data_IF_367532917880
#
_entry.id   IF_367532917880
#
_cell.length_a   1.000
_cell.length_b   1.000
_cell.length_c   1.000
_cell.angle_alpha   90.00
_cell.angle_beta   90.00
_cell.angle_gamma   90.00
#
_symmetry.space_group_name_H-M   'P 1'
#
loop_
_entity.id
_entity.type
_entity.pdbx_description
1 polymer ?
#
# COMPACT_ATOMS: atom_id res chain seq x y z
N UNK A 1 76.88 -54.41 28.22
CA UNK A 1 76.09 -53.49 27.91
C UNK A 1 76.41 -52.05 29.04
N UNK A 2 76.77 -51.11 28.59
CA UNK A 2 77.54 -49.56 28.90
C UNK A 2 78.25 -48.90 27.90
N UNK A 3 78.25 -48.40 27.17
CA UNK A 3 78.77 -47.31 26.21
C UNK A 3 78.49 -45.78 26.82
N UNK A 4 79.96 -45.28 27.16
CA UNK A 4 80.21 -44.06 27.10
C UNK A 4 80.22 -42.80 25.82
N UNK A 5 79.71 -41.98 26.41
CA UNK A 5 79.67 -40.61 25.70
C UNK A 5 80.95 -40.29 25.25
N UNK A 6 81.16 -39.37 23.99
CA UNK A 6 82.48 -38.70 23.85
C UNK A 6 81.24 -37.20 23.31
N UNK A 7 81.73 -35.72 24.05
CA UNK A 7 81.01 -34.61 23.53
C UNK A 7 81.87 -34.50 22.03
N UNK A 8 81.22 -33.35 21.38
CA UNK A 8 81.46 -32.12 20.49
C UNK A 8 80.75 -32.01 19.42
N UNK A 9 80.07 -30.99 19.33
CA UNK A 9 79.80 -29.66 18.24
C UNK A 9 78.40 -29.21 18.74
N UNK A 10 78.92 -28.22 19.22
CA UNK A 10 77.52 -26.73 19.09
C UNK A 10 78.05 -26.24 17.82
N UNK A 11 76.61 -26.04 16.97
CA UNK A 11 76.81 -25.42 16.03
C UNK A 11 76.75 -23.61 16.36
N UNK A 12 77.67 -23.29 16.19
CA UNK A 12 77.81 -21.73 15.87
C UNK A 12 77.06 -21.26 14.55
N UNK A 13 76.03 -20.56 15.29
CA UNK A 13 75.44 -19.92 13.98
C UNK A 13 75.89 -18.19 13.84
N UNK A 14 77.06 -17.92 12.92
CA UNK A 14 77.31 -16.74 13.04
C UNK A 14 76.38 -15.67 13.06
N UNK A 15 76.48 -14.67 13.66
CA UNK A 15 75.36 -13.99 13.61
C UNK A 15 76.01 -12.30 13.09
N UNK A 16 76.18 -12.48 11.75
CA UNK A 16 76.75 -10.87 11.35
C UNK A 16 76.31 -10.54 9.66
N UNK A 17 75.27 -9.74 9.76
CA UNK A 17 74.94 -8.53 8.95
C UNK A 17 73.41 -8.89 8.73
N UNK A 18 72.50 -9.21 9.38
CA UNK A 18 71.57 -8.02 9.24
C UNK A 18 71.44 -6.75 8.55
N UNK A 19 71.72 -6.69 7.58
CA UNK A 19 71.81 -5.15 6.81
C UNK A 19 70.15 -3.97 7.59
N UNK A 20 70.35 -3.76 8.08
CA UNK A 20 68.78 -3.08 8.48
C UNK A 20 68.07 -2.43 7.77
N UNK A 21 68.67 -2.01 6.24
CA UNK A 21 67.37 -1.65 5.07
C UNK A 21 66.67 -2.95 5.14
N UNK A 22 67.35 -4.30 5.23
CA UNK A 22 66.64 -5.54 5.36
C UNK A 22 64.87 -5.81 6.46
N UNK A 23 65.74 -4.97 7.47
CA UNK A 23 64.69 -5.20 8.34
C UNK A 23 63.20 -3.96 7.93
N UNK A 24 63.94 -2.49 7.64
CA UNK A 24 63.30 -1.36 7.23
C UNK A 24 62.65 -2.08 6.04
N UNK A 25 62.51 -2.66 5.29
CA UNK A 25 61.69 -3.34 3.96
C UNK A 25 60.84 -4.59 4.28
N UNK A 26 60.96 -5.32 5.33
CA UNK A 26 60.32 -5.73 6.24
C UNK A 26 59.33 -5.51 6.51
N UNK A 27 59.22 -4.27 7.38
CA UNK A 27 58.36 -3.47 7.99
C UNK A 27 57.75 -2.77 7.69
N UNK A 28 58.09 -2.55 6.54
CA UNK A 28 57.50 -1.26 5.54
C UNK A 28 56.30 -2.38 4.27
N UNK A 29 56.81 -3.79 3.80
CA UNK A 29 56.06 -4.50 3.59
C UNK A 29 55.11 -5.21 4.35
N UNK A 30 54.88 -5.39 5.50
CA UNK A 30 54.25 -5.56 6.93
C UNK A 30 53.19 -4.51 6.85
N UNK A 31 53.35 -3.23 6.87
CA UNK A 31 52.79 -1.81 6.94
C UNK A 31 51.54 -1.81 5.64
N UNK A 32 52.30 -2.14 4.85
CA UNK A 32 51.68 -2.22 2.91
C UNK A 32 50.41 -3.61 3.16
N UNK A 33 50.71 -4.73 3.93
CA UNK A 33 49.68 -5.75 3.90
C UNK A 33 48.95 -5.48 4.59
N UNK A 34 49.17 -4.50 5.71
CA UNK A 34 47.85 -4.10 6.94
C UNK A 34 47.27 -2.91 6.72
N UNK A 35 47.53 -2.29 5.59
CA UNK A 35 46.76 -1.49 4.52
C UNK A 35 46.34 -1.57 3.64
N UNK A 36 46.17 -2.33 3.67
CA UNK A 36 44.94 -3.42 2.47
C UNK A 36 44.29 -4.73 2.45
N UNK A 37 44.12 -4.54 4.03
CA UNK A 37 42.89 -5.45 4.58
C UNK A 37 41.82 -4.50 5.12
N UNK A 38 41.85 -3.02 4.85
CA UNK A 38 40.53 -2.26 4.57
C UNK A 38 39.92 -1.89 3.25
N UNK A 39 39.46 -2.30 2.37
CA UNK A 39 38.74 -2.26 1.53
C UNK A 39 37.77 -3.28 1.43
N UNK A 40 37.60 -3.97 2.59
CA UNK A 40 36.31 -5.26 2.36
C UNK A 40 35.49 -3.99 2.38
N UNK A 41 34.83 -4.05 0.65
CA UNK A 41 33.57 -3.00 0.40
C UNK A 41 32.38 -3.88 1.46
N UNK A 42 32.38 -2.60 1.98
CA UNK A 42 30.63 -2.91 2.62
C UNK A 42 29.84 -2.51 1.44
N UNK A 43 29.34 -3.63 0.91
CA UNK A 43 28.09 -3.45 0.33
C UNK A 43 26.72 -3.22 1.77
N UNK A 44 26.94 -1.55 1.72
CA UNK A 44 26.22 -1.00 2.17
C UNK A 44 25.11 -1.69 1.23
N UNK A 45 24.33 -2.84 1.30
CA UNK A 45 22.83 -2.91 1.52
C UNK A 45 22.44 -1.96 1.70
N UNK A 46 22.25 -0.95 1.23
CA UNK A 46 21.19 0.16 1.75
C UNK A 46 19.87 -0.44 1.80
N UNK A 47 19.47 -0.42 2.82
CA UNK A 47 18.34 -0.98 3.19
C UNK A 47 17.04 0.07 2.35
N UNK A 48 17.26 -0.27 1.08
CA UNK A 48 16.09 0.29 0.41
C UNK A 48 15.28 0.01 1.12
N UNK A 49 14.29 0.67 1.52
CA UNK A 49 13.04 0.39 2.19
C UNK A 49 12.07 -0.01 0.99
N UNK A 50 12.26 -1.42 0.74
CA UNK A 50 11.59 -2.11 -0.48
C UNK A 50 10.29 -1.13 -0.70
N UNK A 51 10.26 0.24 -1.13
CA UNK A 51 8.77 0.29 -1.64
C UNK A 51 8.37 -0.79 -2.53
N UNK A 52 6.85 -0.74 -2.42
CA UNK A 52 5.75 -1.46 -2.68
C UNK A 52 5.79 -1.43 -3.81
N UNK A 53 6.84 -2.30 -4.90
CA UNK A 53 6.50 -2.26 -6.18
C UNK A 53 6.04 -2.90 -7.27
N UNK A 54 6.13 -4.15 -6.20
CA UNK A 54 5.49 -5.29 -6.81
C UNK A 54 4.73 -6.13 -6.49
N UNK A 55 3.58 -5.49 -6.31
CA UNK A 55 2.30 -5.58 -6.13
C UNK A 55 1.03 -6.49 -6.21
N UNK A 56 0.39 -7.57 -5.78
CA UNK A 56 -0.58 -8.14 -6.78
C UNK A 56 -1.57 -8.63 -5.99
N UNK A 57 -3.30 -8.69 -6.65
CA UNK A 57 -4.47 -9.19 -5.47
C UNK A 57 -5.06 -9.62 -6.60
N UNK A 58 -5.31 -10.68 -5.99
CA UNK A 58 -6.18 -11.60 -6.29
C UNK A 58 -7.74 -11.75 -5.62
N UNK A 59 -9.20 -11.41 -6.40
CA UNK A 59 -9.94 -10.59 -5.43
C UNK A 59 -11.12 -11.58 -5.97
N UNK A 60 -11.96 -12.28 -4.36
CA UNK A 60 -12.68 -13.79 -5.62
C UNK A 60 -13.80 -13.97 -4.44
N UNK A 61 -15.00 -13.03 -5.27
CA UNK A 61 -16.33 -13.66 -4.63
C UNK A 61 -16.59 -15.02 -5.01
N UNK A 62 -17.04 -16.08 -4.16
CA UNK A 62 -17.31 -17.56 -4.70
C UNK A 62 -18.76 -17.65 -5.02
N UNK A 63 -20.05 -16.95 -4.07
CA UNK A 63 -21.24 -17.05 -3.81
C UNK A 63 -22.04 -16.38 -4.87
N UNK A 64 -22.97 -17.05 -4.99
CA UNK A 64 -24.03 -16.36 -6.07
C UNK A 64 -25.32 -16.07 -5.59
N UNK A 65 -26.56 -15.98 -6.31
CA UNK A 65 -27.74 -14.87 -6.00
C UNK A 65 -28.12 -13.95 -5.56
N UNK A 66 -28.99 -13.26 -5.32
CA UNK A 66 -29.35 -12.14 -5.26
C UNK A 66 -29.28 -12.11 -3.57
N UNK A 67 -29.47 -13.03 -2.40
CA UNK A 67 -29.19 -13.14 -0.55
C UNK A 67 -27.41 -13.44 -0.74
N UNK A 68 -27.18 -13.49 -1.66
CA UNK A 68 -25.61 -13.23 -1.25
C UNK A 68 -25.02 -12.30 -1.74
N UNK A 69 -25.56 -10.92 -1.91
CA UNK A 69 -25.45 -9.36 -2.28
C UNK A 69 -24.22 -8.89 -1.40
N UNK A 70 -24.07 -9.17 -0.70
CA UNK A 70 -22.76 -8.58 0.58
C UNK A 70 -21.46 -9.31 0.49
N UNK A 71 -21.21 -10.54 -0.33
CA UNK A 71 -19.73 -11.61 -1.21
C UNK A 71 -19.59 -10.61 -2.32
N UNK A 72 -20.48 -10.23 -3.20
CA UNK A 72 -19.52 -9.24 -4.43
C UNK A 72 -19.52 -7.84 -3.99
N UNK A 73 -20.37 -7.19 -3.08
CA UNK A 73 -20.27 -5.97 -2.57
C UNK A 73 -18.73 -5.88 -1.70
N UNK A 74 -18.31 -6.74 -0.54
CA UNK A 74 -17.14 -7.26 -0.18
C UNK A 74 -16.06 -6.86 -0.95
N UNK A 75 -16.27 -8.02 -2.07
CA UNK A 75 -14.78 -8.32 -3.33
C UNK A 75 -15.07 -7.13 -3.83
N UNK A 76 -15.73 -5.74 -4.23
CA UNK A 76 -15.68 -4.85 -5.34
C UNK A 76 -15.13 -3.75 -3.82
N UNK A 77 -15.23 -3.51 -2.68
CA UNK A 77 -14.83 -2.99 -1.80
C UNK A 77 -13.17 -2.92 -1.25
N UNK A 78 -12.87 -4.20 -1.88
CA UNK A 78 -11.27 -4.28 -1.43
C UNK A 78 -10.56 -4.20 -3.04
N UNK A 79 -11.41 -4.53 -3.93
CA UNK A 79 -11.26 -3.85 -5.64
C UNK A 79 -10.63 -2.57 -5.53
N UNK A 80 -11.72 -1.59 -4.71
CA UNK A 80 -11.22 -0.22 -4.75
C UNK A 80 -10.22 0.59 -3.79
N UNK A 81 -10.43 -0.44 -2.58
CA UNK A 81 -9.48 -0.23 -1.74
C UNK A 81 -8.03 -0.24 -2.14
N UNK A 82 -7.80 -1.89 -2.90
CA UNK A 82 -6.13 -2.07 -3.34
C UNK A 82 -5.52 -0.99 -5.05
N UNK A 83 -6.70 -0.36 -5.03
CA UNK A 83 -6.70 0.49 -6.32
C UNK A 83 -6.69 1.87 -5.76
N UNK A 84 -7.22 2.30 -4.63
CA UNK A 84 -6.63 3.37 -4.14
C UNK A 84 -5.39 3.82 -3.29
N UNK A 85 -5.06 2.62 -3.06
CA UNK A 85 -4.05 2.07 -2.76
C UNK A 85 -2.63 2.18 -3.80
N UNK A 86 -3.12 2.21 -5.01
CA UNK A 86 -2.45 2.33 -6.02
C UNK A 86 -1.44 0.97 -6.93
N UNK A 87 -2.67 -0.07 -6.60
CA UNK A 87 -2.45 -1.32 -7.11
C UNK A 87 -3.09 -1.15 -8.47
N UNK A 88 -2.51 -0.64 -9.86
CA UNK A 88 -3.03 -0.62 -11.23
C UNK A 88 -3.86 -2.21 -11.18
N UNK A 89 -4.85 -1.71 -12.16
CA UNK A 89 -5.89 -3.07 -12.79
C UNK A 89 -5.10 -4.55 -13.50
N UNK A 90 -3.92 -4.13 -13.89
CA UNK A 90 -2.92 -5.04 -14.71
C UNK A 90 -2.40 -6.18 -13.63
N UNK A 91 -2.66 -5.99 -12.27
CA UNK A 91 -2.28 -6.50 -11.18
C UNK A 91 -3.31 -6.82 -10.10
N UNK A 92 -4.65 -7.05 -10.38
CA UNK A 92 -5.71 -7.10 -9.51
C UNK A 92 -6.58 -8.32 -10.42
N UNK A 93 -6.40 -9.26 -10.00
CA UNK A 93 -7.43 -10.53 -10.88
C UNK A 93 -8.99 -10.60 -9.78
N UNK A 94 -10.04 -10.02 -10.33
CA UNK A 94 -11.15 -9.96 -9.99
C UNK A 94 -11.96 -10.91 -10.59
N UNK A 95 -12.60 -12.24 -9.00
CA UNK A 95 -13.08 -13.08 -9.79
C UNK A 95 -14.94 -12.74 -9.03
N UNK A 96 -15.79 -12.60 -9.57
CA UNK A 96 -17.17 -12.38 -9.72
C UNK A 96 -18.07 -13.28 -9.70
N UNK A 97 -18.64 -14.23 -8.90
CA UNK A 97 -19.21 -15.39 -9.42
C UNK A 97 -21.27 -15.09 -9.54
N UNK A 98 -21.49 -13.74 -9.56
CA UNK A 98 -22.30 -13.37 -10.35
C UNK A 98 -22.24 -11.91 -10.57
N UNK A 99 -23.01 -11.42 -11.11
CA UNK A 99 -23.52 -9.76 -11.30
C UNK A 99 -25.07 -9.41 -10.54
N UNK A 100 -24.28 -8.77 -9.84
CA UNK A 100 -25.82 -7.81 -8.46
C UNK A 100 -25.97 -6.59 -9.44
N UNK A 101 -25.08 -5.99 -10.15
CA UNK A 101 -25.49 -4.77 -10.82
C UNK A 101 -26.68 -5.11 -12.03
N UNK A 102 -26.31 -6.06 -12.71
CA UNK A 102 -27.39 -6.40 -13.63
C UNK A 102 -28.40 -7.36 -12.85
N UNK A 103 -28.80 -7.93 -12.02
CA UNK A 103 -29.64 -8.56 -11.43
C UNK A 103 -31.52 -7.70 -11.74
N UNK A 104 -32.15 -8.37 -11.86
CA UNK A 104 -33.51 -8.15 -12.23
C UNK A 104 -34.24 -7.42 -10.52
N UNK A 105 -33.70 -7.80 -9.74
CA UNK A 105 -33.96 -7.86 -8.27
C UNK A 105 -33.38 -6.40 -8.12
N UNK A 106 -32.67 -6.00 -8.54
CA UNK A 106 -31.67 -4.21 -8.13
C UNK A 106 -32.23 -3.18 -8.39
N UNK A 107 -33.07 -2.67 -7.43
CA UNK A 107 -33.63 -1.40 -7.65
C UNK A 107 -32.99 -0.27 -8.17
N UNK A 108 -31.23 -0.38 -8.30
CA UNK A 108 -30.46 0.67 -8.72
C UNK A 108 -29.77 -0.31 -9.83
N UNK A 109 -30.17 -0.47 -11.19
CA UNK A 109 -29.33 -0.80 -12.39
C UNK A 109 -28.07 -0.30 -12.30
N UNK A 110 -26.79 -1.29 -12.25
CA UNK A 110 -25.50 -1.10 -12.97
C UNK A 110 -24.72 -0.29 -11.50
N UNK A 111 -25.51 -0.61 -10.34
CA UNK A 111 -25.07 0.11 -9.05
C UNK A 111 -24.97 -0.74 -8.22
N UNK A 112 -23.67 -1.15 -7.51
CA UNK A 112 -23.43 -2.02 -6.43
C UNK A 112 -23.05 -1.23 -5.33
N UNK A 113 -23.69 -1.12 -3.70
CA UNK A 113 -23.50 -0.52 -3.01
C UNK A 113 -22.73 -1.68 -1.63
N UNK A 114 -21.77 -1.10 -0.58
CA UNK A 114 -21.83 -1.59 0.56
C UNK A 114 -22.33 -0.74 1.60
N UNK A 115 -23.08 0.25 1.90
CA UNK A 115 -23.89 1.04 2.70
C UNK A 115 -25.12 1.40 2.49
N UNK A 116 -26.17 1.58 3.28
CA UNK A 116 -27.52 1.74 3.44
C UNK A 116 -27.42 3.71 2.71
N UNK A 117 -26.32 4.12 2.99
CA UNK A 117 -26.96 5.64 2.39
C UNK A 117 -26.63 5.72 0.92
N UNK A 118 -25.86 4.87 0.46
CA UNK A 118 -25.69 3.97 -1.34
C UNK A 118 -24.83 5.45 -2.44
N UNK A 119 -24.24 6.05 -1.17
CA UNK A 119 -23.24 7.08 -1.31
C UNK A 119 -21.60 6.67 -2.50
N UNK A 120 -21.51 5.48 -2.64
CA UNK A 120 -20.85 4.97 -3.05
C UNK A 120 -21.10 3.50 -4.22
N UNK A 121 -20.98 4.06 -5.10
CA UNK A 121 -21.42 2.61 -6.59
C UNK A 121 -20.22 2.08 -6.66
N UNK A 122 -19.71 0.65 -6.20
CA UNK A 122 -18.66 0.20 -5.88
C UNK A 122 -18.49 -0.45 -7.67
N UNK A 123 -19.97 -0.87 -8.34
CA UNK A 123 -19.44 -1.11 -9.38
C UNK A 123 -19.28 -0.45 -11.01
N UNK A 124 -19.01 1.04 -10.74
CA UNK A 124 -19.17 1.88 -12.25
C UNK A 124 -18.18 1.99 -12.74
N UNK A 125 -17.62 3.08 -14.02
CA UNK A 125 -16.80 2.58 -14.81
C UNK A 125 -15.59 2.13 -14.54
N UNK A 126 -15.02 1.70 -13.40
CA UNK A 126 -13.66 1.64 -13.08
C UNK A 126 -13.68 0.05 -12.87
N UNK A 127 -14.49 -0.78 -12.80
CA UNK A 127 -14.16 -2.23 -12.20
C UNK A 127 -13.79 -3.33 -13.52
N UNK A 128 -13.25 -3.53 -13.28
CA UNK A 128 -12.37 -4.34 -14.69
C UNK A 128 -12.63 -5.67 -13.99
N UNK A 129 -13.45 -6.79 -14.22
CA UNK A 129 -14.05 -8.08 -14.37
C UNK A 129 -13.16 -9.00 -14.95
N UNK A 130 -12.07 -10.15 -14.68
CA UNK A 130 -11.17 -10.90 -15.30
C UNK A 130 -12.04 -12.44 -15.59
N UNK A 131 -12.87 -12.74 -14.72
CA UNK A 131 -14.08 -14.24 -14.18
C UNK A 131 -15.23 -14.28 -13.98
N UNK A 132 -16.33 -14.00 -14.90
CA UNK A 132 -17.55 -13.53 -14.78
C UNK A 132 -18.15 -14.63 -14.59
N UNK A 133 -19.37 -14.74 -13.67
CA UNK A 133 -20.76 -15.98 -13.49
C UNK A 133 -20.10 -17.04 -13.66
N UNK A 134 -20.14 -17.78 -14.75
CA UNK A 134 -19.89 -19.44 -14.52
C UNK A 134 -18.24 -19.64 -14.67
N UNK A 135 -17.45 -18.53 -14.94
CA UNK A 135 -16.02 -18.60 -15.09
C UNK A 135 -15.51 -18.73 -13.67
N UNK A 136 -16.26 -18.96 -12.72
CA UNK A 136 -15.31 -18.10 -10.99
C UNK A 136 -16.05 -20.15 -10.82
N UNK A 137 -14.91 -20.87 -11.37
CA UNK A 137 -14.48 -22.01 -10.88
C UNK A 137 -13.78 -22.17 -10.08
N UNK A 138 -13.35 -23.50 -9.10
CA UNK A 138 -12.34 -24.20 -8.40
C UNK A 138 -11.78 -24.14 -9.36
N UNK A 139 -11.32 -24.77 -10.77
CA UNK A 139 -10.43 -24.91 -11.04
C UNK A 139 -9.94 -23.76 -12.13
N UNK A 140 -10.64 -22.89 -12.16
CA UNK A 140 -10.13 -21.33 -12.75
C UNK A 140 -9.47 -20.80 -11.66
N UNK A 141 -9.61 -20.84 -10.61
CA UNK A 141 -8.87 -20.32 -9.08
C UNK A 141 -7.89 -20.66 -9.25
N UNK A 142 -7.53 -22.18 -9.22
CA UNK A 142 -6.39 -22.63 -8.64
C UNK A 142 -5.73 -23.01 -10.09
N UNK A 143 -6.02 -22.81 -11.51
CA UNK A 143 -5.19 -22.01 -12.72
C UNK A 143 -4.83 -21.18 -12.59
N UNK A 144 -5.23 -19.90 -11.44
CA UNK A 144 -4.49 -18.69 -11.49
C UNK A 144 -3.40 -18.84 -10.59
N UNK A 145 -3.79 -19.03 -10.06
CA UNK A 145 -2.71 -19.56 -8.48
C UNK A 145 -1.85 -20.13 -9.26
N UNK A 146 -1.33 -21.39 -9.80
CA UNK A 146 -0.82 -22.44 -10.10
C UNK A 146 0.05 -21.75 -11.55
N UNK A 147 -0.95 -20.81 -12.40
CA UNK A 147 -0.14 -20.53 -13.53
C UNK A 147 -0.09 -21.21 -14.57
N UNK A 148 -0.97 -22.50 -14.82
CA UNK A 148 -1.12 -23.24 -15.14
C UNK A 148 -2.90 -22.95 -16.98
N UNK A 149 -2.47 -21.74 -17.54
CA UNK A 149 -3.53 -21.68 -18.14
C UNK A 149 -2.94 -22.45 -19.76
N UNK A 150 -4.09 -22.92 -20.46
CA UNK A 150 -3.96 -22.76 -21.76
C UNK A 150 -3.59 -21.49 -22.34
N UNK A 151 -2.72 -21.78 -24.00
CA UNK A 151 -2.11 -20.49 -24.63
C UNK A 151 -3.44 -19.86 -24.58
N UNK A 152 -4.23 -20.18 -25.10
CA UNK A 152 -5.60 -19.05 -25.75
C UNK A 152 -5.90 -17.97 -24.82
N UNK A 153 -5.46 -18.53 -23.37
CA UNK A 153 -5.88 -17.66 -21.94
C UNK A 153 -5.65 -15.95 -22.30
N UNK A 154 -6.13 -14.90 -22.10
CA UNK A 154 -5.33 -13.56 -22.29
C UNK A 154 -4.88 -12.92 -21.76
N UNK A 155 -3.73 -12.24 -21.19
CA UNK A 155 -3.03 -12.00 -20.25
C UNK A 155 -3.28 -11.71 -19.20
N UNK A 156 -4.35 -10.42 -19.26
CA UNK A 156 -4.77 -9.73 -18.54
C UNK A 156 -5.56 -10.89 -17.30
N UNK A 157 -6.09 -11.94 -17.75
CA UNK A 157 -6.66 -13.02 -16.62
C UNK A 157 -5.43 -14.13 -16.24
N UNK A 158 -4.00 -13.60 -15.90
CA UNK A 158 -3.03 -14.93 -15.59
C UNK A 158 -2.94 -13.07 -14.60
N UNK A 159 -2.32 -13.76 -13.58
CA UNK A 159 -1.79 -13.75 -12.18
C UNK A 159 0.12 -13.88 -12.69
N UNK A 160 0.38 -12.88 -13.10
CA UNK A 160 1.81 -12.81 -13.47
C UNK A 160 3.29 -12.27 -12.38
N UNK A 161 2.89 -12.65 -11.39
CA UNK A 161 3.54 -12.83 -10.49
C UNK A 161 5.19 -13.81 -10.35
N UNK A 162 6.17 -13.42 -9.84
CA UNK A 162 7.30 -13.57 -9.67
C UNK A 162 7.56 -13.59 -8.32
N UNK A 163 9.07 -13.82 -8.00
CA UNK A 163 9.80 -14.27 -6.24
C UNK A 163 9.78 -13.16 -5.22
N UNK A 164 10.26 -11.86 -6.48
CA UNK A 164 9.53 -10.53 -5.66
C UNK A 164 8.96 -9.85 -5.18
N UNK A 165 7.16 -10.72 -5.68
CA UNK A 165 6.13 -10.40 -5.49
C UNK A 165 5.39 -10.41 -4.47
N UNK A 166 4.88 -9.41 -3.94
CA UNK A 166 3.65 -9.40 -2.52
C UNK A 166 2.51 -9.67 -3.36
N UNK A 167 1.79 -10.91 -2.59
CA UNK A 167 0.45 -11.05 -3.40
C UNK A 167 -0.77 -11.16 -2.31
N UNK A 168 -1.70 -10.15 -2.47
CA UNK A 168 -3.20 -10.07 -1.67
C UNK A 168 -4.16 -11.45 -2.36
N UNK A 169 -4.51 -12.53 -1.50
CA UNK A 169 -5.34 -13.06 -1.47
C UNK A 169 -6.40 -13.34 -0.58
N UNK A 170 -7.44 -12.44 -1.54
CA UNK A 170 -8.72 -12.01 -0.38
C UNK A 170 -10.01 -13.38 -1.01
N UNK A 171 -10.55 -14.02 -0.14
CA UNK A 171 -11.61 -14.71 -0.68
C UNK A 171 -12.97 -14.40 0.27
N UNK A 172 -14.06 -14.22 -0.38
CA UNK A 172 -15.37 -13.89 0.48
C UNK A 172 -16.44 -15.25 -0.29
N UNK A 173 -16.99 -15.46 0.85
CA UNK A 173 -18.34 -16.25 0.22
C UNK A 173 -18.67 -17.83 1.56
N UNK A 174 -19.77 -18.56 1.06
CA UNK A 174 -20.31 -19.77 2.03
C UNK A 174 -19.14 -21.09 2.24
N UNK A 175 -18.74 -21.17 3.63
CA UNK A 175 -17.53 -22.28 4.11
C UNK A 175 -17.65 -22.93 5.16
N UNK A 176 -17.40 -23.83 5.88
CA UNK A 176 -17.05 -24.54 6.38
C UNK A 176 -15.93 -25.01 7.23
N UNK A 177 -15.61 -26.19 7.73
CA UNK A 177 -14.38 -26.68 8.46
C UNK A 177 -13.79 -27.46 7.38
N UNK A 178 -12.67 -26.93 6.75
CA UNK A 178 -11.52 -27.39 5.81
C UNK A 178 -12.19 -27.07 4.82
N UNK A 179 -13.03 -26.53 3.89
CA UNK A 179 -13.78 -25.97 2.81
C UNK A 179 -14.28 -24.82 2.56
N UNK A 180 -14.55 -23.85 1.27
CA UNK A 180 -14.91 -22.88 1.13
C UNK A 180 -15.93 -23.32 -0.43
N UNK A 181 -17.34 -22.98 -0.17
CA UNK A 181 -18.14 -23.49 -1.45
C UNK A 181 -17.41 -22.59 -2.80
N UNK A 182 -17.62 -22.60 -4.06
CA UNK A 182 -17.82 -21.84 -5.66
C UNK A 182 -19.19 -22.07 -5.91
N UNK A 183 -19.50 -20.83 -6.38
CA UNK A 183 -21.00 -21.24 -7.20
C UNK A 183 -22.37 -21.97 -6.58
N UNK A 184 -22.15 -22.47 -5.26
CA UNK A 184 -23.30 -23.24 -4.40
C UNK A 184 -23.18 -24.60 -4.54
N UNK A 185 -22.15 -25.07 -5.30
CA UNK A 185 -22.21 -26.33 -6.53
C UNK A 185 -20.71 -26.87 -5.90
N UNK A 186 -19.66 -26.08 -5.98
CA UNK A 186 -18.23 -26.96 -5.86
C UNK A 186 -17.46 -26.53 -4.63
N UNK A 187 -16.95 -27.31 -3.91
CA UNK A 187 -15.87 -27.08 -2.85
C UNK A 187 -14.18 -26.76 -2.74
N UNK A 188 -13.59 -25.92 -2.78
CA UNK A 188 -12.15 -25.73 -2.71
C UNK A 188 -12.09 -26.00 -1.10
N UNK A 189 -10.58 -27.03 -0.96
CA UNK A 189 -10.81 -27.51 0.48
C UNK A 189 -9.31 -27.10 0.70
N UNK A 190 -9.22 -26.94 1.54
CA UNK A 190 -7.88 -26.46 2.36
C UNK A 190 -6.79 -27.67 2.06
N UNK A 191 -6.95 -28.33 1.49
CA UNK A 191 -5.48 -29.16 0.66
C UNK A 191 -5.45 -28.74 -0.35
N UNK A 192 -6.93 -28.41 -1.69
CA UNK A 192 -6.35 -27.97 -2.56
C UNK A 192 -5.60 -26.46 -2.75
N UNK A 193 -6.32 -25.79 -1.38
CA UNK A 193 -5.83 -24.42 -1.49
C UNK A 193 -3.87 -24.48 -0.97
N UNK A 194 -3.84 -25.67 -0.17
CA UNK A 194 -2.37 -25.51 0.32
C UNK A 194 -1.62 -26.25 -0.81
N UNK A 195 -1.93 -27.47 -1.46
CA UNK A 195 -1.32 -27.73 -2.71
C UNK A 195 -0.64 -27.10 -4.05
N UNK A 196 -1.78 -25.37 -4.07
CA UNK A 196 -1.36 -24.61 -5.37
C UNK A 196 -0.87 -24.01 -4.34
N UNK A 197 -0.29 -23.02 -3.28
CA UNK A 197 -0.08 -22.30 -2.99
C UNK A 197 1.27 -22.70 -2.53
N UNK A 198 1.72 -24.54 -2.38
CA UNK A 198 3.16 -25.23 -2.61
C UNK A 198 3.78 -25.13 -4.21
N UNK A 199 2.81 -25.38 -4.91
CA UNK A 199 3.01 -25.10 -6.62
C UNK A 199 3.94 -23.78 -6.71
N UNK A 200 2.62 -23.08 -5.98
CA UNK A 200 3.48 -21.35 -6.09
C UNK A 200 4.73 -21.51 -5.35
N UNK A 201 4.91 -21.39 -4.51
CA UNK A 201 6.07 -21.66 -4.03
C UNK A 201 7.12 -22.05 -4.76
N UNK A 202 6.92 -23.04 -5.10
CA UNK A 202 8.12 -24.20 -5.75
C UNK A 202 8.56 -23.45 -7.05
N UNK A 203 7.67 -22.94 -7.73
CA UNK A 203 7.71 -22.02 -8.73
C UNK A 203 8.27 -20.62 -9.02
N UNK A 204 8.24 -20.34 -7.78
CA UNK A 204 9.05 -18.70 -7.35
C UNK A 204 8.13 -18.34 -7.88
N UNK A 205 6.08 -17.56 -7.71
CA UNK A 205 5.67 -17.51 -7.89
C UNK A 205 5.15 -15.94 -6.56
N UNK A 206 6.00 -16.20 -5.76
CA UNK A 206 5.22 -15.10 -4.87
C UNK A 206 6.82 -14.99 -3.74
N UNK A 207 7.26 -13.49 -2.87
CA UNK A 207 8.29 -13.21 -1.80
C UNK A 207 6.99 -13.61 -0.58
N UNK A 208 5.95 -12.66 -0.73
CA UNK A 208 5.67 -12.60 0.47
C UNK A 208 3.64 -13.30 0.15
N UNK A 209 2.83 -13.83 0.60
CA UNK A 209 1.14 -14.27 0.15
C UNK A 209 1.06 -13.81 1.69
N UNK A 210 -0.27 -12.88 1.62
CA UNK A 210 -1.60 -13.07 2.57
C UNK A 210 -2.28 -13.23 1.89
N UNK A 211 -2.85 -14.26 2.53
CA UNK A 211 -4.54 -15.04 2.40
C UNK A 211 -5.50 -14.31 3.41
N UNK A 212 -6.48 -13.80 3.31
CA UNK A 212 -7.73 -13.11 3.93
C UNK A 212 -8.93 -13.91 3.51
N UNK A 213 -9.79 -14.29 4.33
CA UNK A 213 -10.78 -15.33 4.06
C UNK A 213 -11.64 -14.65 4.84
N UNK A 214 -13.25 -14.28 4.58
CA UNK A 214 -14.29 -13.78 5.19
C UNK A 214 -15.30 -14.80 4.84
N UNK A 215 -15.35 -15.80 5.83
CA UNK A 215 -16.49 -17.21 5.60
C UNK A 215 -16.42 -18.15 6.87
N UNK A 216 -17.68 -18.49 7.43
CA UNK A 216 -17.78 -19.80 8.61
C UNK A 216 -16.09 -20.47 8.51
N UNK A 217 -16.39 -20.25 9.50
CA UNK A 217 -15.33 -21.39 10.04
C UNK A 217 -13.33 -21.13 9.23
N UNK A 218 -13.66 -19.83 8.62
CA UNK A 218 -12.35 -19.71 7.76
C UNK A 218 -10.77 -19.85 8.16
N UNK A 219 -10.92 -19.32 9.42
CA UNK A 219 -9.45 -20.42 9.79
C UNK A 219 -9.17 -21.72 9.32
N UNK A 220 -10.02 -22.87 9.53
CA UNK A 220 -9.80 -23.99 9.15
C UNK A 220 -9.22 -24.28 7.97
N UNK A 221 -9.14 -23.10 6.55
CA UNK A 221 -9.16 -23.71 5.31
C UNK A 221 -7.47 -22.97 5.58
N UNK A 222 -6.71 -22.60 6.46
CA UNK A 222 -4.94 -22.36 6.74
C UNK A 222 -4.08 -23.96 7.30
N UNK A 223 -5.02 -24.73 7.42
CA UNK A 223 -4.74 -26.49 8.29
C UNK A 223 -3.19 -26.93 7.36
N UNK A 224 -3.85 -27.05 6.15
CA UNK A 224 -2.96 -27.92 5.65
C UNK A 224 -1.61 -27.06 4.89
N UNK A 225 -1.73 -25.35 5.22
CA UNK A 225 -0.61 -24.55 4.73
C UNK A 225 0.67 -24.65 5.59
N UNK A 226 1.45 -25.03 4.47
CA UNK A 226 3.22 -25.43 5.25
C UNK A 226 4.25 -24.68 4.22
N UNK A 227 3.67 -23.24 3.56
CA UNK A 227 4.66 -22.49 2.64
C UNK A 227 5.31 -21.50 3.05
N UNK A 228 6.97 -21.67 3.35
CA UNK A 228 7.19 -20.50 3.95
C UNK A 228 6.75 -18.80 3.11
N UNK A 229 6.53 -17.81 4.07
CA UNK A 229 6.43 -16.55 3.33
C UNK A 229 4.80 -16.36 3.19
N UNK A 230 4.00 -17.03 3.88
CA UNK A 230 2.61 -17.18 3.64
C UNK A 230 2.31 -16.84 5.58
N UNK A 231 1.10 -15.70 5.22
CA UNK A 231 0.81 -15.23 6.15
C UNK A 231 -1.39 -14.96 6.16
N UNK A 232 -1.79 -15.97 6.97
CA UNK A 232 -3.01 -16.16 6.99
C UNK A 232 -4.17 -15.60 7.72
N UNK A 233 -4.92 -15.01 7.34
CA UNK A 233 -6.02 -14.51 8.25
C UNK A 233 -7.60 -14.67 7.85
N UNK A 234 -8.43 -15.56 8.80
CA UNK A 234 -9.77 -15.66 8.94
C UNK A 234 -10.64 -14.89 9.50
N UNK A 235 -11.97 -14.66 9.13
CA UNK A 235 -13.18 -14.07 9.99
C UNK A 235 -13.57 -14.83 11.15
N UNK A 236 -13.93 -16.06 11.19
CA UNK A 236 -14.06 -16.67 11.85
C UNK A 236 -13.00 -18.16 12.75
N UNK A 237 -13.10 -18.46 13.66
CA UNK A 237 -13.11 -20.12 14.12
C UNK A 237 -13.65 -21.01 13.89
N UNK A 238 -12.94 -22.40 14.20
CA UNK A 238 -13.67 -23.45 13.61
C UNK A 238 -14.77 -23.65 14.93
N UNK A 239 -15.84 -23.96 14.67
CA UNK A 239 -17.36 -23.81 14.99
C UNK A 239 -17.92 -22.66 14.97
N UNK A 240 -17.61 -21.34 14.63
CA UNK A 240 -17.92 -19.93 14.75
C UNK A 240 -18.32 -19.67 13.26
N UNK A 241 -19.75 -19.13 13.21
CA UNK A 241 -20.35 -18.00 11.82
C UNK A 241 -19.22 -17.30 11.46
N UNK A 242 -19.59 -16.79 10.26
CA UNK A 242 -19.00 -15.59 10.19
C UNK A 242 -20.58 -14.70 10.01
N UNK A 243 -20.44 -13.32 10.22
CA UNK A 243 -22.04 -12.42 10.15
C UNK A 243 -22.18 -11.72 9.24
N UNK A 244 -23.21 -11.44 8.49
CA UNK A 244 -23.18 -10.01 7.92
C UNK A 244 -23.46 -8.32 8.81
N UNK A 245 -23.29 -7.70 8.30
CA UNK A 245 -23.10 -6.38 8.82
C UNK A 245 -24.47 -5.15 7.55
N UNK A 246 -24.70 -4.13 8.05
CA UNK A 246 -25.81 -3.67 7.41
C UNK A 246 -27.31 -3.71 6.46
N UNK A 247 -28.33 -3.92 6.70
CA UNK A 247 -29.42 -4.35 6.63
C UNK A 247 -29.74 -3.07 5.65
N UNK A 248 -29.89 -2.98 4.33
CA UNK A 248 -30.19 -2.21 3.10
C UNK A 248 -31.90 -2.56 2.96
N UNK A 249 -32.54 -1.54 3.32
CA UNK A 249 -34.31 -2.18 3.00
C UNK A 249 -34.62 -1.78 1.70
N UNK A 250 -33.68 -1.05 1.01
CA UNK A 250 -34.26 -0.84 -0.54
C UNK A 250 -33.98 -1.66 -1.60
N UNK A 251 -32.48 -2.57 -0.93
CA UNK A 251 -32.17 -3.55 -1.64
C UNK A 251 -32.27 -5.50 -1.31
N UNK A 252 -33.00 -5.00 0.07
CA UNK A 252 -34.04 -6.02 0.78
C UNK A 252 -32.91 -7.34 1.16
N UNK A 253 -31.70 -7.30 1.50
CA UNK A 253 -30.69 -8.10 1.71
C UNK A 253 -29.27 -6.92 2.52
N UNK A 254 -28.39 -7.96 3.26
CA UNK A 254 -27.11 -7.25 4.08
C UNK A 254 -26.43 -7.05 2.50
N UNK A 255 -25.70 -6.34 2.97
CA UNK A 255 -25.01 -5.29 1.84
C UNK A 255 -23.50 -5.41 1.98
N UNK A 256 -22.52 -5.99 3.05
CA UNK A 256 -21.19 -6.16 3.38
C UNK A 256 -21.24 -7.14 4.95
N UNK A 257 -20.14 -7.51 4.45
CA UNK A 257 -19.75 -8.71 5.93
C UNK A 257 -19.24 -7.78 7.27
N UNK A 258 -19.06 -7.96 8.19
CA UNK A 258 -18.86 -7.42 9.65
C UNK A 258 -17.32 -7.32 9.12
N UNK A 259 -16.56 -8.89 9.20
CA UNK A 259 -14.89 -8.73 9.16
C UNK A 259 -14.50 -8.07 7.81
N UNK A 260 -15.11 -7.88 6.93
CA UNK A 260 -15.00 -6.97 5.89
C UNK A 260 -14.90 -5.67 5.95
N UNK A 261 -16.30 -5.02 6.53
CA UNK A 261 -16.75 -3.88 7.13
C UNK A 261 -15.55 -3.20 8.24
N UNK A 262 -15.16 -4.10 9.35
CA UNK A 262 -14.31 -3.81 9.80
C UNK A 262 -12.43 -3.23 9.17
N UNK A 263 -12.70 -4.11 8.30
CA UNK A 263 -11.23 -4.30 7.17
C UNK A 263 -10.95 -2.75 6.60
N UNK A 264 -12.61 -2.39 5.71
CA UNK A 264 -12.63 -1.26 4.85
C UNK A 264 -12.63 0.07 6.09
N UNK A 265 -13.08 -0.10 7.01
CA UNK A 265 -13.19 0.94 7.94
C UNK A 265 -11.92 1.84 8.46
N UNK A 266 -11.10 0.81 8.46
CA UNK A 266 -9.43 0.72 8.57
C UNK A 266 -8.28 1.27 7.49
N UNK A 267 -9.04 0.89 6.15
CA UNK A 267 -8.48 1.47 5.34
C UNK A 267 -8.89 2.79 4.42
N UNK A 268 -10.32 2.98 5.10
CA UNK A 268 -10.59 4.19 4.60
C UNK A 268 -9.55 5.74 5.33
N UNK A 269 -9.06 5.47 6.28
CA UNK A 269 -8.09 6.23 7.40
C UNK A 269 -6.78 5.86 6.59
N UNK A 270 -6.07 5.48 5.38
CA UNK A 270 -4.98 5.51 5.03
C UNK A 270 -4.97 5.86 3.52
N UNK A 271 -3.49 6.40 3.30
CA UNK A 271 -3.14 6.32 1.89
C UNK A 271 -1.93 5.50 1.14
N UNK A 272 -1.73 5.35 0.43
CA UNK A 272 -0.23 4.97 -0.37
C UNK A 272 1.19 5.17 0.40
N UNK A 273 1.35 6.08 1.05
CA UNK A 273 2.40 6.78 2.09
C UNK A 273 2.19 5.99 3.67
N UNK A 274 0.89 5.52 3.48
CA UNK A 274 0.60 5.30 5.69
C UNK A 274 1.84 4.07 5.91
N UNK A 275 2.36 4.46 6.92
CA UNK A 275 2.73 3.38 7.47
C UNK A 275 2.51 2.24 8.60
N UNK A 276 0.77 2.08 8.84
CA UNK A 276 0.33 1.59 9.11
C UNK A 276 0.71 -0.37 9.15
N UNK A 277 1.08 -0.92 10.21
CA UNK A 277 1.76 -2.27 9.91
C UNK A 277 0.68 -3.11 10.45
N UNK A 278 0.39 -4.41 9.95
CA UNK A 278 -0.03 -5.66 10.03
C UNK A 278 -0.74 -5.77 11.40
N UNK A 279 0.24 -6.18 12.37
CA UNK A 279 -0.36 -5.78 13.44
C UNK A 279 -1.00 -5.03 13.61
N UNK A 280 -1.28 -3.75 13.38
CA UNK A 280 -2.02 -2.55 13.74
C UNK A 280 -3.20 -2.76 13.14
N UNK A 281 -3.75 -3.33 11.68
CA UNK A 281 -4.88 -3.99 11.12
C UNK A 281 -5.73 -5.60 12.17
N UNK A 282 -4.73 -6.26 12.11
CA UNK A 282 -5.08 -7.27 12.94
C UNK A 282 -5.68 -6.96 14.39
N UNK A 283 -4.90 -6.50 15.17
CA UNK A 283 -5.57 -5.52 16.22
C UNK A 283 -6.73 -4.61 16.56
N UNK A 284 -7.09 -4.55 15.00
CA UNK A 284 -7.97 -3.67 15.08
C UNK A 284 -9.82 -4.31 14.95
N UNK A 285 -9.44 -5.87 14.92
CA UNK A 285 -10.80 -6.97 15.01
C UNK A 285 -11.00 -6.89 16.07
N UNK A 286 -12.17 -6.92 16.49
CA UNK A 286 -12.58 -6.97 18.23
C UNK A 286 -13.80 -8.05 18.00
N UNK A 287 -13.98 -8.85 18.89
CA UNK A 287 -14.86 -10.01 18.64
C UNK A 287 -16.05 -9.56 18.96
N UNK A 288 -16.30 -8.38 19.83
CA UNK A 288 -17.81 -8.22 19.96
C UNK A 288 -18.10 -7.48 19.00
N UNK A 289 -17.41 -6.59 17.71
CA UNK A 289 -17.95 -6.02 16.83
C UNK A 289 -17.79 -6.99 15.70
N UNK A 290 -17.25 -8.06 15.82
CA UNK A 290 -17.64 -9.10 14.82
C UNK A 290 -18.75 -10.33 14.56
N UNK A 291 -18.97 -10.14 15.81
CA UNK A 291 -19.65 -11.72 16.49
C UNK A 291 -19.05 -12.81 16.25
N UNK A 292 -17.67 -13.02 15.77
CA UNK A 292 -17.03 -13.93 15.31
C UNK A 292 -14.99 -13.36 15.77
N UNK A 293 -14.72 -14.76 16.45
CA UNK A 293 -12.99 -14.72 16.72
C UNK A 293 -12.62 -14.74 15.42
N UNK A 294 -11.59 -13.71 14.54
CA UNK A 294 -10.64 -13.01 14.10
C UNK A 294 -9.36 -13.90 13.80
N UNK A 295 -8.95 -14.81 13.46
CA UNK A 295 -7.52 -15.69 13.87
C UNK A 295 -6.62 -15.16 12.88
N UNK A 296 -5.31 -15.05 12.96
CA UNK A 296 -4.79 -15.29 11.85
C UNK A 296 -3.00 -16.02 12.12
N UNK A 297 -2.84 -16.55 11.59
CA UNK A 297 -1.81 -17.61 10.98
C UNK A 297 -0.25 -17.20 11.00
N UNK A 298 0.78 -17.29 12.07
CA UNK A 298 1.72 -16.50 11.30
C UNK A 298 3.35 -17.18 11.26
N UNK A 299 3.30 -18.76 11.74
CA UNK A 299 4.29 -19.63 12.10
C UNK A 299 5.19 -20.00 10.58
N UNK A 300 4.20 -19.51 9.89
CA UNK A 300 4.76 -19.38 8.40
C UNK A 300 5.33 -18.00 7.99
N UNK A 301 5.63 -17.52 8.29
CA UNK A 301 5.64 -16.04 8.18
C UNK A 301 6.98 -15.36 9.15
N UNK A 302 7.89 -15.38 8.45
CA UNK A 302 8.77 -15.07 10.02
C UNK A 302 9.11 -13.40 10.11
N UNK A 303 8.80 -12.27 9.36
CA UNK A 303 8.73 -11.34 9.79
C UNK A 303 7.87 -10.80 10.91
N UNK A 304 8.38 -10.19 11.76
CA UNK A 304 7.28 -9.35 12.90
C UNK A 304 6.34 -8.21 12.21
N UNK A 305 5.13 -9.01 12.81
CA UNK A 305 3.88 -8.17 12.25
C UNK A 305 4.00 -6.47 12.28
N UNK A 306 4.81 -6.33 13.12
CA UNK A 306 4.67 -4.98 13.52
C UNK A 306 5.50 -3.98 12.86
N UNK A 307 6.67 -4.55 11.92
CA UNK A 307 7.27 -4.02 10.81
C UNK A 307 7.10 -4.12 9.97
N UNK A 308 5.86 -4.39 9.53
CA UNK A 308 5.29 -5.00 8.05
C UNK A 308 4.11 -3.79 7.87
N UNK A 309 4.59 -2.74 7.26
CA UNK A 309 3.25 -2.00 6.69
C UNK A 309 2.10 -2.84 6.12
N UNK A 310 0.69 -2.69 6.21
CA UNK A 310 -0.10 -2.89 5.50
C UNK A 310 -0.27 -2.98 3.86
N UNK A 311 0.43 -2.05 3.23
CA UNK A 311 0.61 -1.76 1.76
C UNK A 311 1.71 -2.46 1.50
N UNK A 312 2.06 -3.07 2.37
CA UNK A 312 3.21 -4.73 1.73
C UNK A 312 2.55 -5.40 0.91
N UNK A 313 1.06 -5.51 1.09
CA UNK A 313 0.02 -6.46 0.47
C UNK A 313 -1.53 -5.36 -0.34
N UNK A 314 -1.28 -4.49 0.26
CA UNK A 314 -2.71 -4.11 -0.18
C UNK A 314 -2.38 -2.35 -0.77
N UNK A 315 -1.32 -2.06 -1.25
CA UNK A 315 -0.62 -0.63 -1.77
C UNK A 315 0.30 -1.25 -2.81
N UNK A 316 0.55 -0.07 -3.93
CA UNK A 316 1.57 -0.37 -4.82
C UNK A 316 2.37 1.50 -4.56
N UNK A 317 3.22 1.61 -4.83
CA UNK A 317 4.07 2.83 -5.36
C UNK A 317 4.63 2.62 -6.58
N UNK A 318 3.56 3.23 -7.63
CA UNK A 318 4.38 3.27 -9.17
C UNK A 318 5.50 4.12 -9.13
N UNK A 319 6.81 3.51 -9.49
CA UNK A 319 8.12 4.46 -9.63
C UNK A 319 7.38 5.27 -11.04
N UNK A 320 7.10 6.76 -11.21
CA UNK A 320 6.59 7.44 -12.27
C UNK A 320 8.52 7.68 -12.77
N UNK A 321 8.39 6.87 -14.26
CA UNK A 321 9.96 7.65 -15.10
C UNK A 321 9.50 8.77 -15.29
N UNK A 322 9.42 10.00 -15.45
CA UNK A 322 9.13 11.50 -15.98
C UNK A 322 10.53 11.26 -17.53
N UNK A 323 10.14 10.87 -18.71
CA UNK A 323 10.75 10.87 -19.69
C UNK A 323 9.80 12.84 -20.38
N UNK A 324 11.23 13.08 -20.30
CA UNK A 324 11.75 14.37 -20.80
C UNK A 324 11.31 14.65 -22.16
N UNK A 325 11.36 13.79 -23.30
CA UNK A 325 10.82 13.82 -23.99
C UNK A 325 9.68 13.46 -24.72
N UNK A 326 9.12 13.89 -25.46
CA UNK A 326 7.43 13.54 -26.10
C UNK A 326 7.87 11.91 -27.17
N UNK A 327 6.98 11.11 -26.58
CA UNK A 327 7.16 9.78 -27.34
C UNK A 327 6.61 10.06 -28.95
N UNK A 328 8.24 10.13 -29.87
CA UNK A 328 8.13 10.27 -30.84
C UNK A 328 7.47 8.94 -31.83
N UNK A 329 6.01 8.89 -31.93
CA UNK A 329 5.35 8.17 -32.91
C UNK A 329 6.25 8.04 -33.78
N UNK A 330 6.25 6.70 -34.65
CA UNK A 330 6.87 6.20 -35.81
C UNK A 330 5.64 7.30 -37.00
N UNK A 331 6.62 8.00 -37.27
CA UNK A 331 5.87 8.62 -38.36
C UNK A 331 6.19 8.02 -39.79
N UNK A 332 4.78 7.51 -40.08
CA UNK A 332 4.74 6.25 -41.36
C UNK A 332 5.03 6.96 -42.19
N UNK A 333 6.12 6.13 -42.93
CA UNK A 333 6.79 6.58 -43.96
C UNK A 333 5.73 6.33 -45.28
N UNK A 334 6.00 7.32 -45.76
CA UNK A 334 5.10 7.14 -47.20
C UNK A 334 5.33 6.14 -48.51
N UNK A 335 4.56 4.75 -48.48
CA UNK A 335 4.99 4.01 -49.42
C UNK A 335 4.48 4.43 -50.55
N UNK A 336 5.22 4.97 -51.37
CA UNK A 336 4.52 5.22 -52.61
C UNK A 336 3.90 3.58 -53.38
N UNK A 337 2.94 3.89 -53.49
CA UNK A 337 1.78 3.03 -54.33
C UNK A 337 2.41 2.63 -55.94
N UNK A 338 3.20 1.53 -55.54
CA UNK A 338 3.57 0.19 -56.47
C UNK A 338 2.02 -0.30 -56.84
N UNK A 339 1.67 -0.54 -57.94
CA UNK A 339 0.53 -0.72 -58.83
C UNK A 339 0.47 -2.42 -58.69
N UNK A 340 -0.24 -3.17 -57.98
CA UNK A 340 -0.40 -4.19 -58.76
C UNK A 340 -1.83 -4.76 -59.17
N UNK A 341 -1.92 -5.36 -60.55
CA UNK A 341 -3.18 -5.38 -61.31
C UNK A 341 -3.46 -6.99 -60.90
N UNK A 342 -4.82 -7.02 -60.27
CA UNK A 342 -5.83 -8.40 -59.89
C UNK A 342 -6.56 -8.33 -61.29
N UNK A 343 -6.97 -9.45 -61.83
CA UNK A 343 -8.12 -9.39 -62.75
C UNK A 343 -9.23 -9.62 -61.72
N UNK A 344 -10.38 -9.12 -62.33
CA UNK A 344 -12.10 -9.15 -62.32
C UNK A 344 -12.46 -10.15 -63.19
N UNK A 345 -13.65 -10.73 -62.70
CA UNK A 345 -14.52 -11.69 -63.36
C UNK A 345 -14.92 -12.35 -61.46
N UNK A 346 -16.67 -12.27 -61.69
CA UNK A 346 -17.92 -11.85 -62.46
C UNK A 346 -18.55 -11.32 -61.70
N UNK A 347 -19.55 -10.39 -62.33
CA UNK A 347 -20.74 -9.87 -62.13
C UNK A 347 -21.76 -10.69 -61.59
N UNK A 348 -22.60 -9.73 -61.29
CA UNK A 348 -24.39 -9.65 -60.99
C UNK A 348 -24.70 -8.66 -60.21
N UNK A 349 -25.83 -8.30 -60.27
CA UNK A 349 -25.69 -6.58 -60.23
C UNK A 349 -26.90 -6.00 -59.11
N UNK A 350 -26.92 -4.47 -58.65
CA UNK A 350 -27.30 -3.20 -58.43
C UNK A 350 -29.08 -3.91 -57.80
N UNK A 351 -29.42 -2.96 -56.81
CA UNK A 351 -29.32 -1.94 -56.56
C UNK A 351 -30.31 -1.75 -54.92
N UNK A 352 -29.48 -0.35 -54.29
CA UNK A 352 -30.73 0.40 -53.47
C UNK A 352 -29.61 1.18 -53.09
N UNK A 353 -29.90 2.95 -52.93
CA UNK A 353 -29.13 3.79 -52.40
C UNK A 353 -30.09 4.31 -51.44
N UNK A 354 -29.37 4.82 -50.64
CA UNK A 354 -29.96 5.79 -49.78
C UNK A 354 -28.49 6.88 -48.85
N UNK A 355 -28.20 7.76 -49.42
CA UNK A 355 -27.56 8.72 -48.67
C UNK A 355 -27.72 9.14 -47.50
N UNK A 356 -26.38 9.19 -46.55
CA UNK A 356 -26.66 9.66 -45.25
C UNK A 356 -25.68 11.56 -45.08
N UNK A 357 -26.38 12.27 -45.32
CA UNK A 357 -26.54 13.62 -45.34
C UNK A 357 -25.93 13.98 -44.08
N UNK A 358 -24.91 14.02 -43.45
CA UNK A 358 -24.24 14.24 -41.86
C UNK A 358 -24.59 16.14 -42.05
N UNK A 359 -25.68 16.54 -41.35
CA UNK A 359 -25.59 18.02 -40.79
C UNK A 359 -25.29 18.29 -39.90
N UNK A 360 -23.82 19.65 -39.91
CA UNK A 360 -23.72 20.08 -38.48
C UNK A 360 -24.15 21.02 -37.55
N UNK A 361 -24.75 20.99 -36.72
CA UNK A 361 -25.21 22.19 -36.08
C UNK A 361 -24.52 22.66 -34.66
N UNK A 362 -23.89 23.61 -34.28
CA UNK A 362 -23.18 24.17 -33.60
C UNK A 362 -24.72 24.57 -32.93
N UNK A 363 -23.94 24.34 -30.98
CA UNK A 363 -24.55 25.61 -30.33
C UNK A 363 -23.79 26.30 -29.24
N UNK A 364 -24.08 26.71 -29.00
CA UNK A 364 -23.15 28.02 -28.24
C UNK A 364 -23.75 28.33 -26.91
N UNK A 365 -23.30 28.49 -25.15
CA UNK A 365 -23.55 29.39 -24.60
C UNK A 365 -24.98 28.94 -23.60
N UNK A 366 -24.87 28.89 -22.65
CA UNK A 366 -24.07 29.98 -21.49
C UNK A 366 -23.98 29.45 -19.57
N UNK A 367 -23.17 29.68 -19.55
CA UNK A 367 -23.51 29.58 -17.91
C UNK A 367 -23.36 30.94 -16.96
N UNK A 368 -23.77 31.05 -15.70
CA UNK A 368 -24.01 31.92 -14.77
C UNK A 368 -22.60 32.15 -13.77
N UNK A 369 -22.60 33.46 -13.75
CA UNK A 369 -21.40 34.18 -12.76
C UNK A 369 -21.61 34.65 -11.30
N UNK A 370 -20.75 34.29 -10.51
CA UNK A 370 -20.64 35.18 -9.60
C UNK A 370 -19.45 34.89 -8.31
N UNK A 371 -18.46 34.88 -7.81
CA UNK A 371 -17.73 36.97 -7.57
C UNK A 371 -16.61 36.95 -7.25
N UNK A 372 -16.07 37.75 -7.42
CA UNK A 372 -14.45 38.09 -7.64
C UNK A 372 -14.29 38.93 -6.10
N UNK A 373 -13.15 38.54 -5.50
CA UNK A 373 -12.07 39.25 -4.52
C UNK A 373 -10.93 38.27 -4.18
N UNK A 374 -9.96 38.27 -4.76
CA UNK A 374 -8.71 37.97 -4.18
C UNK A 374 -7.59 38.38 -5.33
N UNK A 375 -7.34 39.25 -5.97
CA UNK A 375 -6.32 39.86 -6.59
C UNK A 375 -5.19 41.06 -6.19
N UNK A 376 -4.26 40.62 -4.90
CA UNK A 376 -3.10 41.45 -5.08
C UNK A 376 -1.90 40.37 -4.28
N UNK A 377 -2.36 39.01 -4.30
CA UNK A 377 -1.48 38.78 -3.48
C UNK A 377 -0.77 37.28 -4.86
N UNK A 378 -1.81 37.03 -5.86
CA UNK A 378 -1.12 36.59 -7.13
C UNK A 378 -0.63 37.33 -8.26
N UNK A 379 -0.49 38.25 -7.94
CA UNK A 379 0.29 38.98 -9.03
C UNK A 379 1.73 39.43 -8.34
N UNK A 380 1.86 39.34 -7.16
CA UNK A 380 3.30 39.81 -5.92
C UNK A 380 3.91 38.54 -6.54
N UNK A 381 3.19 37.11 -6.43
CA UNK A 381 3.80 35.74 -6.14
C UNK A 381 4.34 35.48 -7.76
N UNK A 382 3.46 35.71 -8.63
CA UNK A 382 3.98 35.73 -10.27
C UNK A 382 5.35 36.42 -10.29
N UNK A 383 5.27 37.59 -9.86
CA UNK A 383 6.36 38.55 -10.05
C UNK A 383 7.85 38.02 -9.19
N UNK A 384 7.59 37.23 -8.18
CA UNK A 384 8.83 36.55 -7.22
C UNK A 384 8.58 34.82 -7.93
N UNK A 385 8.12 34.28 -8.30
CA UNK A 385 8.38 33.38 -9.17
C UNK A 385 9.10 33.26 -10.40
N UNK A 386 8.46 34.28 -11.56
CA UNK A 386 9.61 35.06 -12.84
C UNK A 386 10.68 35.49 -12.33
N UNK A 387 11.21 35.80 -10.76
CA UNK A 387 12.88 36.02 -11.24
C UNK A 387 13.21 34.73 -10.08
N UNK A 388 12.79 33.61 -9.80
CA UNK A 388 13.45 32.36 -9.36
C UNK A 388 13.44 31.93 -10.08
N UNK A 389 12.71 31.25 -11.30
CA UNK A 389 13.53 30.50 -12.66
C UNK A 389 14.59 30.94 -13.46
N UNK A 390 15.21 32.41 -13.12
CA UNK A 390 16.78 32.72 -13.72
C UNK A 390 17.21 32.80 -13.07
N UNK A 391 18.10 31.26 -12.10
CA UNK A 391 18.81 31.40 -11.33
C UNK A 391 19.19 29.74 -11.76
N UNK A 392 20.05 29.68 -12.44
CA UNK A 392 20.96 28.27 -13.20
C UNK A 392 21.68 28.64 -12.81
N UNK A 393 22.58 28.54 -11.49
CA UNK A 393 24.09 27.84 -11.08
C UNK A 393 23.81 27.45 -9.76
N UNK A 394 24.13 26.18 -9.31
CA UNK A 394 24.04 25.57 -7.58
C UNK A 394 24.80 25.92 -7.12
N UNK A 395 26.71 26.17 -7.62
CA UNK A 395 27.44 26.61 -7.07
C UNK A 395 27.67 27.97 -6.36
N UNK A 396 26.31 28.87 -6.74
CA UNK A 396 26.61 29.92 -6.36
C UNK A 396 25.53 30.31 -5.38
N UNK A 397 24.59 29.20 -5.06
CA UNK A 397 23.51 29.41 -3.98
C UNK A 397 23.75 28.73 -2.55
N UNK A 398 25.27 27.59 -2.89
CA UNK A 398 26.17 27.83 -2.07
C UNK A 398 26.96 27.87 -1.22
N UNK A 399 27.63 29.47 -2.43
CA UNK A 399 28.81 30.01 -2.06
C UNK A 399 28.00 31.77 -0.69
N UNK A 400 26.56 31.79 -1.61
CA UNK A 400 25.71 32.75 -0.60
C UNK A 400 25.27 32.16 0.69
N UNK A 401 25.16 31.02 1.04
CA UNK A 401 24.78 30.59 1.96
C UNK A 401 26.16 30.27 2.78
N UNK A 402 27.18 30.25 2.62
CA UNK A 402 28.24 30.29 3.46
C UNK A 402 28.45 31.95 4.09
N UNK A 403 28.63 32.38 2.91
CA UNK A 403 28.79 34.33 2.93
C UNK A 403 27.53 34.78 3.89
N UNK A 404 26.27 34.28 4.31
CA UNK A 404 24.89 34.88 5.38
C UNK A 404 25.89 33.73 6.57
N UNK A 405 26.21 32.96 6.32
CA UNK A 405 26.40 32.04 7.77
C UNK A 405 27.28 32.76 8.83
N UNK A 406 28.42 33.29 8.40
CA UNK A 406 29.39 34.00 8.65
C UNK A 406 29.23 35.36 9.88
N UNK A 407 28.19 36.19 9.04
CA UNK A 407 27.76 37.20 9.98
C UNK A 407 26.84 36.80 11.12
N UNK A 408 26.20 35.80 11.04
CA UNK A 408 25.62 34.98 11.92
C UNK A 408 26.00 34.62 13.34
N UNK A 409 26.90 33.86 12.46
CA UNK A 409 28.07 32.90 13.84
C UNK A 409 28.92 34.42 14.53
N UNK A 410 29.33 35.49 14.05
CA UNK A 410 29.81 36.43 14.55
C UNK A 410 28.84 37.31 15.77
N UNK A 411 27.65 37.33 15.07
CA UNK A 411 26.67 38.06 16.23
C UNK A 411 26.31 36.70 17.38
N UNK A 412 26.24 35.46 17.40
CA UNK A 412 25.95 34.94 18.09
C UNK A 412 27.40 34.67 19.70
N UNK A 413 28.36 34.98 18.52
CA UNK A 413 29.62 34.93 19.54
C UNK A 413 29.77 35.82 20.07
N UNK A 414 29.51 37.07 19.50
CA UNK A 414 29.38 38.62 20.24
C UNK A 414 28.28 38.97 21.42
N UNK A 415 26.93 38.35 21.12
CA UNK A 415 25.60 38.27 22.26
C UNK A 415 26.15 37.13 23.40
N UNK A 416 26.87 36.30 23.27
CA UNK A 416 27.51 35.61 23.86
C UNK A 416 28.83 35.89 24.79
N UNK A 417 29.47 36.83 24.31
CA UNK A 417 30.44 37.81 24.92
C UNK A 417 30.00 38.69 25.61
N UNK A 418 28.73 39.81 25.28
CA UNK A 418 28.47 40.66 26.24
C UNK A 418 27.64 40.03 27.26
N UNK A 419 26.75 38.87 27.53
CA UNK A 419 26.42 38.32 28.75
C UNK A 419 27.40 38.12 29.77
N UNK A 420 28.87 37.84 29.33
CA UNK A 420 29.67 37.39 30.07
C UNK A 420 30.29 38.55 30.68
N UNK A 421 30.70 39.72 30.47
CA UNK A 421 30.69 41.18 30.96
C UNK A 421 29.79 42.06 31.77
N UNK A 422 28.30 41.57 31.61
CA UNK A 422 27.56 41.83 32.42
C UNK A 422 27.58 41.22 33.96
N UNK A 423 28.01 40.23 34.03
CA UNK A 423 27.89 38.76 35.59
C UNK A 423 29.34 39.60 36.05
N UNK A 424 30.11 40.22 35.37
CA UNK A 424 31.14 41.11 36.50
C UNK A 424 31.32 41.91 36.86
N UNK A 425 30.46 43.13 36.81
CA UNK A 425 29.90 44.44 37.28
C UNK A 425 29.12 44.62 38.45
N UNK A 426 28.46 43.29 38.93
CA UNK A 426 27.37 43.20 39.94
C UNK A 426 27.44 42.48 41.10
N UNK A 427 28.72 42.29 41.21
CA UNK A 427 29.30 42.25 42.18
C UNK A 427 30.87 43.20 43.26
N UNK A 428 30.08 44.74 42.87
CA UNK A 428 30.94 45.76 43.69
C UNK A 428 29.57 46.54 44.25
N UNK A 429 29.60 47.39 45.12
CA UNK A 429 29.01 48.54 46.04
C UNK A 429 27.12 47.41 46.52
N UNK A 430 27.33 47.76 47.89
CA UNK A 430 26.08 47.60 48.23
C UNK A 430 25.90 48.90 49.22
N UNK A 431 24.51 49.08 50.10
CA UNK A 431 24.05 49.82 51.40
C UNK A 431 22.94 50.60 51.17
N UNK A 432 21.84 50.47 52.02
CA UNK A 432 20.94 51.39 52.51
C UNK A 432 19.80 51.86 51.87
N UNK A 433 18.93 52.23 51.83
CA UNK A 433 18.14 52.46 53.28
C UNK A 433 16.83 52.30 53.77
N UNK A 434 15.79 52.76 54.95
CA UNK A 434 14.27 52.25 54.90
C UNK A 434 13.30 52.65 54.61
N UNK A 435 12.24 52.23 54.39
CA UNK A 435 10.53 52.81 54.90
C UNK A 435 9.27 52.59 54.62
N UNK A 436 8.81 52.29 55.12
CA UNK A 436 6.55 52.70 54.95
C UNK A 436 5.83 52.29 54.05
N UNK A 437 4.29 52.11 54.10
CA UNK A 437 3.31 51.78 54.47
C UNK A 437 2.06 51.53 53.59
N UNK A 438 1.01 51.19 53.85
CA UNK A 438 -0.32 50.56 53.56
C UNK A 438 -0.98 51.47 52.44
N UNK A 439 -2.43 50.92 52.66
CA UNK A 439 -3.05 49.41 52.00
C UNK A 439 -3.81 49.30 50.73
N UNK A 440 -4.23 48.30 50.46
CA UNK A 440 -5.34 47.27 49.96
C UNK A 440 -6.59 48.08 49.16
N UNK A 441 -7.42 47.44 49.03
CA UNK A 441 -7.69 45.90 48.60
C UNK A 441 -8.59 45.57 47.12
N UNK A 442 -8.27 43.99 46.62
CA UNK A 442 -9.79 42.85 46.48
C UNK A 442 -10.37 42.61 45.12
N UNK A 443 -10.41 41.76 44.29
CA UNK A 443 -11.53 40.99 44.15
C UNK A 443 -11.30 40.18 42.84
N UNK A 444 -11.15 38.30 42.78
CA UNK A 444 -12.52 37.42 43.05
C UNK A 444 -13.63 37.33 42.07
N UNK A 445 -13.64 36.68 41.60
CA UNK A 445 -14.56 36.47 39.68
C UNK A 445 -15.82 35.80 40.03
N UNK A 446 -16.43 36.31 40.33
CA UNK A 446 -17.84 35.45 40.52
C UNK A 446 -18.23 34.26 39.07
N UNK A 447 -18.84 33.62 39.65
CA UNK A 447 -19.79 32.39 38.97
C UNK A 447 -21.24 32.78 38.75
N UNK A 448 -21.83 31.87 37.56
CA UNK A 448 -23.31 31.57 37.83
C UNK A 448 -24.61 33.27 37.12
N UNK A 449 -25.76 32.70 36.01
CA UNK A 449 -26.29 31.51 36.47
C UNK A 449 -27.47 31.88 35.04
N UNK A 450 -28.23 30.68 34.98
CA UNK A 450 -29.38 30.18 34.56
C UNK A 450 -29.84 29.69 33.25
N UNK A 451 -30.39 28.57 33.11
CA UNK A 451 -31.51 28.17 33.51
C UNK A 451 -33.08 28.79 32.84
N UNK A 452 -33.52 28.05 32.31
CA UNK A 452 -34.90 27.27 33.06
C UNK A 452 -35.82 26.52 32.02
N UNK A 453 -35.73 25.32 32.19
CA UNK A 453 -37.37 24.66 31.80
C UNK A 453 -38.02 24.58 31.23
N UNK A 454 -38.90 22.51 30.65
CA UNK A 454 -39.64 22.17 31.44
C UNK A 454 -39.91 20.68 30.73
N UNK A 455 -39.47 19.34 31.44
CA UNK A 455 -40.85 18.53 31.90
C UNK A 455 -41.68 17.80 30.43
N UNK A 456 -41.48 16.63 30.04
CA UNK A 456 -43.03 15.41 29.98
C UNK A 456 -41.98 14.43 28.91
N UNK A 457 -42.81 12.99 28.80
CA UNK A 457 -43.12 11.98 29.47
C UNK A 457 -42.75 10.71 29.24
N UNK A 458 -43.06 9.35 30.03
CA UNK A 458 -43.09 7.95 30.08
C UNK A 458 -43.02 7.38 28.70
N UNK A 459 -42.91 5.82 28.40
CA UNK A 459 -43.31 4.57 28.25
C UNK A 459 -42.25 4.20 27.32
N UNK A 460 -41.54 2.80 27.20
CA UNK A 460 -42.47 1.95 27.53
C UNK A 460 -41.12 0.37 28.01
N UNK A 461 -42.32 -0.57 28.71
CA UNK A 461 -42.05 -1.83 28.79
C UNK A 461 -42.80 -3.01 29.38
N UNK A 462 -42.86 -3.88 28.05
CA UNK A 462 -43.03 -5.43 27.76
C UNK A 462 -43.09 -5.89 26.62
N UNK A 463 -42.77 -7.01 26.94
CA UNK A 463 -42.66 -7.77 25.67
C UNK A 463 -42.41 -9.06 25.97
N UNK A 464 -43.97 -9.59 26.35
CA UNK A 464 -43.57 -11.78 26.29
C UNK A 464 -45.12 -11.39 25.82
N UNK A 465 -45.03 -12.42 24.20
CA UNK A 465 -46.26 -12.72 23.69
C UNK A 465 -45.83 -12.85 22.42
#
# INVERSE_FOLDING_TARGET
>A
MALKIPKSKLWQWNFESFSIHRVFLLVFLVMLLATTHSSALSSSFSSSSTMHTNNWAVLVCTSRFWFNYRHMANTLSLYRTVKRLGIPDERIILMLADDMACNARNNYPAQVFNNENHRLNLYGDNVEVDYRGYEVTVENFLRVLTGRHETAVPRSKRLLSDEGSHILLYMTGHGGDEFIKFQDSEELQSHDLADAVKQMKEKHRFKELLIMVDTCQAATLFNQLHSPGVLAIGSSLKGENSYSHHLDSDIGVSVVDRFTFYTLAFFERLNTYSNASLSSLFNSYIPSMLLSTAYYRVDLYKRPLDKVPVTNFFGSVMETIHTDSAYRGFSGKKTSKATTKMPLDQAVPQTERRTLTSTTSENQITEPRKAEDFCIFHSIWSILHSKMEKIEDLDTLVNYGLVVMLPLLAVSTWILHCTSLKNFASHSTGKNEKEKNLPKPKKELCRADSQLKRTATLVDQVASG
#
